data_IF_217409610849
#
_entry.id   IF_217409610849
#
_cell.length_a   1.000
_cell.length_b   1.000
_cell.length_c   1.000
_cell.angle_alpha   90.00
_cell.angle_beta   90.00
_cell.angle_gamma   90.00
#
_symmetry.space_group_name_H-M   'P 1'
#
loop_
_entity.id
_entity.type
_entity.pdbx_description
1 polymer ?
#
# COMPACT_ATOMS: atom_id res chain seq x y z
N UNK A 1 7.29 -17.04 41.65
CA UNK A 1 7.42 -16.46 40.25
C UNK A 1 6.50 -15.68 40.01
N UNK A 2 6.59 -14.32 39.20
CA UNK A 2 5.62 -13.55 38.80
C UNK A 2 5.95 -13.91 36.64
N UNK A 3 4.92 -14.46 36.71
CA UNK A 3 5.46 -14.72 35.15
C UNK A 3 5.01 -13.57 34.39
N UNK A 4 6.35 -13.04 34.13
CA UNK A 4 6.78 -11.41 33.04
C UNK A 4 6.45 -11.87 31.52
N UNK A 5 5.77 -12.98 31.26
CA UNK A 5 5.63 -13.63 30.23
C UNK A 5 4.19 -13.01 30.00
N UNK A 6 3.65 -12.95 30.67
CA UNK A 6 1.91 -12.44 30.51
C UNK A 6 1.81 -11.32 29.41
N UNK A 7 2.48 -10.07 30.40
CA UNK A 7 2.46 -8.44 29.29
C UNK A 7 3.01 -8.65 28.09
N UNK A 8 4.09 -9.54 28.04
CA UNK A 8 4.95 -9.31 26.67
C UNK A 8 3.80 -10.06 25.46
N UNK A 9 2.85 -10.98 25.82
CA UNK A 9 2.66 -12.11 25.13
C UNK A 9 1.34 -11.19 24.64
N UNK A 10 0.47 -10.39 24.95
CA UNK A 10 -0.54 -9.82 25.27
C UNK A 10 -0.27 -8.43 24.21
N UNK A 11 1.15 -8.05 24.75
CA UNK A 11 1.80 -6.82 23.09
C UNK A 11 2.05 -7.08 22.19
N UNK A 12 2.45 -8.14 22.16
CA UNK A 12 2.77 -8.95 20.60
C UNK A 12 1.47 -9.43 20.15
N UNK A 13 0.96 -10.14 20.69
CA UNK A 13 -0.80 -10.10 19.65
C UNK A 13 -1.91 -8.94 19.78
N UNK A 14 -1.34 -7.67 20.37
CA UNK A 14 -2.16 -6.58 19.57
C UNK A 14 -1.16 -5.91 18.96
N UNK A 15 -0.03 -5.66 18.42
CA UNK A 15 0.79 -5.57 17.94
C UNK A 15 0.79 -6.07 16.35
N UNK A 16 0.74 -7.38 16.62
CA UNK A 16 -0.04 -8.30 15.70
C UNK A 16 -0.97 -8.06 14.84
N UNK A 17 -2.12 -7.98 15.36
CA UNK A 17 -3.56 -7.65 15.22
C UNK A 17 -3.72 -6.04 14.66
N UNK A 18 -3.01 -5.24 15.09
CA UNK A 18 -2.68 -3.93 14.48
C UNK A 18 -1.86 -3.94 13.15
N UNK A 19 -0.83 -4.44 12.96
CA UNK A 19 -0.30 -4.64 11.14
C UNK A 19 -1.18 -5.68 10.61
N UNK A 20 -1.46 -6.15 10.98
CA UNK A 20 -2.76 -7.51 10.41
C UNK A 20 -3.63 -6.84 9.76
N UNK A 21 -4.24 -6.00 10.38
CA UNK A 21 -5.77 -4.87 10.26
C UNK A 21 -4.95 -3.88 9.50
N UNK A 22 -3.81 -3.52 9.74
CA UNK A 22 -3.10 -2.74 8.35
C UNK A 22 -2.68 -2.89 6.95
N UNK A 23 -2.04 -4.14 7.30
CA UNK A 23 -1.77 -4.90 5.58
C UNK A 23 -3.40 -5.44 4.84
N UNK A 24 -4.33 -6.02 5.40
CA UNK A 24 -5.73 -5.93 4.86
C UNK A 24 -6.01 -5.14 4.55
N UNK A 25 -6.27 -3.81 5.53
CA UNK A 25 -7.01 -2.35 4.80
C UNK A 25 -5.84 -1.48 3.64
N UNK A 26 -4.40 -1.73 3.60
CA UNK A 26 -3.70 -1.18 2.58
C UNK A 26 -4.41 -2.27 1.11
N UNK A 27 -3.99 -3.63 1.19
CA UNK A 27 -4.40 -4.91 0.57
C UNK A 27 -5.67 -4.40 0.43
N UNK A 28 -6.96 -4.12 0.49
CA UNK A 28 -8.06 -4.00 -0.01
C UNK A 28 -7.93 -2.22 -0.70
N UNK A 29 -7.68 -1.33 -0.10
CA UNK A 29 -7.76 -0.20 -0.96
C UNK A 29 -6.58 -0.12 -2.04
N UNK A 30 -5.72 -1.20 -1.79
CA UNK A 30 -4.18 -1.41 -3.13
C UNK A 30 -5.29 -2.49 -4.38
N UNK A 31 -6.25 -3.19 -4.10
CA UNK A 31 -7.71 -4.04 -4.98
C UNK A 31 -8.14 -2.61 -5.50
N UNK A 32 -9.09 -2.07 -4.75
CA UNK A 32 -10.08 -1.27 -5.08
C UNK A 32 -9.44 0.43 -5.56
N UNK A 33 -7.95 0.95 -5.68
CA UNK A 33 -7.75 2.09 -6.49
C UNK A 33 -7.33 0.87 -7.68
N UNK A 34 -6.79 -0.18 -7.93
CA UNK A 34 -7.27 -0.43 -9.65
C UNK A 34 -5.05 -1.07 -9.88
N UNK A 35 -4.98 -1.07 -8.90
CA UNK A 35 -3.45 -1.53 -8.69
C UNK A 35 -3.31 -2.77 -9.55
N UNK A 36 -4.44 -3.37 -9.66
CA UNK A 36 -4.49 -4.84 -10.19
C UNK A 36 -5.61 -4.60 -11.68
N UNK A 37 -6.19 -3.61 -12.00
CA UNK A 37 -6.63 -3.16 -13.03
C UNK A 37 -6.26 -2.58 -14.35
N UNK A 38 -6.95 -2.56 -15.03
CA UNK A 38 -7.00 -2.17 -16.47
C UNK A 38 -6.09 -0.79 -16.61
N UNK A 39 -5.96 -0.09 -15.41
CA UNK A 39 -5.91 1.01 -15.37
C UNK A 39 -4.91 1.86 -14.31
N UNK A 40 -4.58 0.68 -14.28
CA UNK A 40 -2.65 0.93 -13.67
C UNK A 40 -1.45 1.29 -14.34
N UNK A 41 -1.82 0.83 -15.65
CA UNK A 41 -0.84 1.57 -16.46
C UNK A 41 -1.24 2.87 -16.95
N UNK A 42 -2.28 3.75 -16.33
CA UNK A 42 -2.67 4.87 -16.37
C UNK A 42 -1.28 5.92 -16.16
N UNK A 43 -1.05 5.52 -15.00
CA UNK A 43 0.49 6.54 -14.78
C UNK A 43 1.57 6.14 -15.68
N UNK A 44 1.77 5.26 -16.42
CA UNK A 44 3.11 5.13 -16.94
C UNK A 44 2.52 5.30 -18.43
N UNK A 45 0.94 5.79 -19.12
CA UNK A 45 1.09 6.31 -20.45
C UNK A 45 0.89 7.73 -20.17
N UNK A 46 0.85 8.27 -19.05
CA UNK A 46 0.84 9.76 -18.83
C UNK A 46 2.65 10.07 -18.64
N UNK A 47 3.14 9.38 -18.63
CA UNK A 47 4.86 9.61 -18.64
C UNK A 47 5.26 9.80 -19.58
N UNK A 48 4.55 8.65 -20.64
CA UNK A 48 4.84 8.12 -22.33
C UNK A 48 4.26 9.49 -23.05
N UNK A 49 3.43 10.15 -22.59
CA UNK A 49 2.21 11.13 -23.33
C UNK A 49 3.17 12.50 -23.55
N UNK A 50 3.98 12.52 -22.15
CA UNK A 50 4.79 13.62 -21.68
C UNK A 50 5.65 14.04 -22.43
N UNK A 51 6.39 13.06 -22.47
CA UNK A 51 7.47 12.66 -23.55
C UNK A 51 7.38 13.10 -25.25
N UNK A 52 5.89 12.40 -25.77
CA UNK A 52 5.91 12.45 -26.97
C UNK A 52 5.01 13.94 -27.25
N UNK A 53 4.82 14.83 -26.32
CA UNK A 53 5.10 16.58 -26.70
C UNK A 53 6.11 17.03 -27.52
N UNK A 54 6.40 17.33 -28.66
CA UNK A 54 7.15 17.97 -29.51
C UNK A 54 7.08 19.62 -28.80
N UNK A 55 8.36 19.66 -28.05
CA UNK A 55 8.97 20.97 -27.03
C UNK A 55 8.52 22.03 -28.78
N UNK A 56 6.94 22.81 -28.56
CA UNK A 56 6.95 23.75 -29.40
C UNK A 56 7.89 24.88 -29.10
N UNK A 57 9.20 24.63 -30.14
CA UNK A 57 10.10 26.08 -29.72
C UNK A 57 9.98 26.97 -29.87
N UNK A 58 9.27 27.76 -29.29
CA UNK A 58 8.85 28.97 -29.00
C UNK A 58 10.31 30.17 -29.29
#
# INVERSE_FOLDING_TARGET
MQDYVYPSIYFSYSLFALLAGGALYFFVKSLKHGYLGKDSEEPKYRMLHDDEQPEVRK
#
